data_IF_041625735815
#
_entry.id   IF_041625735815
#
_cell.length_a   1.000
_cell.length_b   1.000
_cell.length_c   1.000
_cell.angle_alpha   90.00
_cell.angle_beta   90.00
_cell.angle_gamma   90.00
#
_symmetry.space_group_name_H-M   'P 1'
#
loop_
_entity.id
_entity.type
_entity.pdbx_description
1 polymer ?
#
# COMPACT_ATOMS: atom_id res chain seq x y z
N UNK A 1 10.82 -44.89 -6.56
CA UNK A 1 9.90 -46.08 -6.35
C UNK A 1 9.98 -46.79 -5.45
N UNK A 2 8.91 -46.75 -4.85
CA UNK A 2 8.59 -47.71 -3.43
C UNK A 2 7.41 -48.32 -3.69
N UNK A 3 7.20 -49.92 -3.22
CA UNK A 3 5.96 -50.76 -3.35
C UNK A 3 5.67 -50.71 -1.82
N UNK A 4 4.49 -50.25 -2.01
CA UNK A 4 3.78 -50.86 -0.47
C UNK A 4 2.78 -52.04 -0.79
N UNK A 5 2.69 -52.95 0.23
CA UNK A 5 2.38 -54.46 -0.20
C UNK A 5 0.76 -54.17 0.12
N UNK A 6 0.59 -55.08 -0.76
CA UNK A 6 -1.14 -55.85 -0.96
C UNK A 6 -1.58 -57.05 -0.05
N UNK A 7 -2.71 -56.70 0.88
CA UNK A 7 -3.49 -57.89 1.29
C UNK A 7 -4.27 -58.16 0.47
N UNK A 8 -4.48 -59.69 0.05
CA UNK A 8 -5.09 -60.13 -0.79
C UNK A 8 -6.35 -61.15 -0.32
N UNK A 9 -7.39 -60.46 -1.24
CA UNK A 9 -8.67 -60.92 -0.87
C UNK A 9 -9.28 -61.00 -2.27
N UNK A 10 -9.49 -62.42 -2.83
CA UNK A 10 -10.14 -62.36 -4.16
C UNK A 10 -10.16 -61.32 -5.01
N UNK A 11 -9.40 -61.39 -6.00
CA UNK A 11 -9.52 -61.07 -7.81
C UNK A 11 -9.90 -59.87 -8.20
N UNK A 12 -9.69 -59.09 -7.25
CA UNK A 12 -9.88 -57.58 -8.15
C UNK A 12 -8.20 -56.42 -7.60
N UNK A 13 -7.65 -56.28 -8.20
CA UNK A 13 -6.59 -55.93 -7.97
C UNK A 13 -7.10 -54.10 -8.50
N UNK A 14 -7.75 -53.36 -7.62
CA UNK A 14 -7.30 -52.25 -7.83
C UNK A 14 -6.27 -51.31 -7.70
N UNK A 15 -5.91 -50.38 -8.86
CA UNK A 15 -4.62 -49.62 -8.99
C UNK A 15 -5.21 -48.06 -8.98
N UNK A 16 -4.64 -47.25 -7.98
CA UNK A 16 -5.25 -46.23 -7.27
C UNK A 16 -3.92 -45.37 -8.19
N UNK A 17 -4.24 -44.35 -9.28
CA UNK A 17 -2.97 -43.62 -9.85
C UNK A 17 -4.42 -41.97 -9.14
N UNK A 18 -2.72 -41.90 -8.19
CA UNK A 18 -2.97 -40.44 -7.49
C UNK A 18 -2.27 -39.36 -8.26
N UNK A 19 -2.87 -38.42 -9.11
CA UNK A 19 -2.49 -37.30 -10.08
C UNK A 19 -2.77 -36.48 -9.31
N UNK A 20 -0.98 -35.45 -9.10
CA UNK A 20 -0.88 -34.77 -8.32
C UNK A 20 -1.68 -33.37 -8.67
N UNK A 21 -2.72 -33.00 -7.62
CA UNK A 21 -3.17 -31.81 -8.10
C UNK A 21 -2.25 -30.10 -8.03
N UNK A 22 -2.21 -29.92 -9.13
CA UNK A 22 -1.29 -28.93 -9.27
C UNK A 22 -1.90 -27.38 -8.84
N UNK A 23 -3.36 -27.38 -8.91
CA UNK A 23 -3.64 -26.27 -7.80
C UNK A 23 -3.70 -25.72 -6.32
N UNK A 24 -3.66 -27.41 -5.92
CA UNK A 24 -3.53 -27.63 -4.46
C UNK A 24 -2.18 -27.34 -3.75
N UNK A 25 -1.30 -27.48 -4.60
CA UNK A 25 0.30 -27.23 -4.62
C UNK A 25 0.57 -25.78 -4.84
N UNK A 26 -0.28 -24.72 -5.86
CA UNK A 26 -0.31 -23.38 -5.81
C UNK A 26 -1.57 -22.82 -4.18
N UNK A 27 -2.24 -23.41 -4.09
CA UNK A 27 -3.00 -22.16 -2.94
C UNK A 27 -2.53 -22.69 -1.59
N UNK A 28 -1.02 -23.50 -1.54
CA UNK A 28 -0.29 -23.86 -0.41
C UNK A 28 -1.05 -24.39 0.83
N UNK A 29 -2.77 -25.21 0.22
CA UNK A 29 -3.05 -26.12 1.08
C UNK A 29 -2.32 -27.46 1.04
N UNK A 30 -2.19 -28.12 2.26
CA UNK A 30 -1.57 -29.49 3.13
C UNK A 30 -2.10 -30.15 2.72
N UNK A 31 -2.13 -31.58 1.83
CA UNK A 31 -2.81 -32.58 2.00
C UNK A 31 -2.06 -33.21 3.23
N UNK A 32 -3.18 -33.65 4.07
CA UNK A 32 -3.04 -34.95 5.58
C UNK A 32 -2.40 -35.72 5.67
N UNK A 33 -1.79 -36.05 3.98
CA UNK A 33 -0.54 -37.67 4.41
C UNK A 33 0.42 -36.85 4.05
N UNK A 34 1.04 -35.76 3.50
CA UNK A 34 2.45 -35.26 3.31
C UNK A 34 3.21 -34.26 3.86
N UNK A 35 4.30 -34.68 4.92
CA UNK A 35 5.13 -34.10 5.69
C UNK A 35 5.40 -33.24 5.72
N UNK A 36 6.22 -32.90 4.25
CA UNK A 36 6.73 -31.70 3.63
C UNK A 36 6.67 -31.52 2.68
N UNK A 37 5.66 -30.82 1.65
CA UNK A 37 5.24 -30.08 0.26
C UNK A 37 5.54 -28.78 0.20
N UNK A 38 6.59 -28.43 -0.70
CA UNK A 38 6.82 -27.04 -1.15
C UNK A 38 5.62 -26.82 -1.87
N UNK A 39 5.43 -25.15 -1.46
CA UNK A 39 4.45 -24.66 -0.96
C UNK A 39 3.02 -24.18 0.23
N UNK A 40 3.94 -24.85 0.84
CA UNK A 40 3.02 -24.93 2.29
C UNK A 40 3.25 -23.55 3.18
N UNK A 41 2.13 -23.12 3.80
CA UNK A 41 2.76 -22.05 4.71
C UNK A 41 2.92 -22.29 5.55
N UNK A 42 3.05 -22.15 6.42
CA UNK A 42 2.83 -22.22 8.11
C UNK A 42 1.69 -21.17 8.29
N UNK A 43 0.74 -21.70 8.94
CA UNK A 43 0.21 -20.69 9.89
C UNK A 43 0.78 -20.05 10.95
N UNK A 44 1.65 -20.65 11.82
CA UNK A 44 2.21 -19.76 12.87
C UNK A 44 3.41 -18.82 12.20
N UNK A 45 3.91 -19.56 11.31
CA UNK A 45 5.42 -18.12 10.55
C UNK A 45 4.21 -16.73 9.88
N UNK A 46 2.75 -16.88 9.34
CA UNK A 46 2.26 -15.77 8.92
C UNK A 46 1.41 -15.17 9.81
N UNK A 47 1.13 -16.05 11.39
CA UNK A 47 0.64 -15.11 13.13
C UNK A 47 2.00 -14.59 13.37
N UNK A 48 3.36 -14.66 13.35
CA UNK A 48 4.40 -14.39 13.43
C UNK A 48 4.83 -12.72 12.65
N UNK A 49 4.52 -12.77 11.41
CA UNK A 49 4.83 -12.06 10.15
C UNK A 49 4.15 -10.70 10.50
N UNK A 50 2.44 -10.99 10.99
CA UNK A 50 1.24 -10.22 10.78
C UNK A 50 1.92 -9.45 12.25
N UNK A 51 2.42 -10.19 13.45
CA UNK A 51 3.13 -9.66 15.03
C UNK A 51 3.78 -8.96 14.73
N UNK A 52 4.85 -8.63 13.76
CA UNK A 52 6.11 -7.91 13.41
C UNK A 52 4.98 -6.99 12.65
N UNK A 53 4.43 -6.80 11.75
CA UNK A 53 4.21 -5.63 11.11
C UNK A 53 3.04 -4.62 11.87
N UNK A 54 2.11 -5.17 12.92
CA UNK A 54 1.81 -4.71 14.08
C UNK A 54 2.70 -4.08 14.61
N UNK A 55 3.67 -4.64 15.62
CA UNK A 55 4.36 -3.85 16.00
C UNK A 55 5.63 -2.01 15.43
N UNK A 56 6.07 -2.85 14.46
CA UNK A 56 5.97 -1.77 13.36
C UNK A 56 5.00 -0.25 13.36
N UNK A 57 4.04 -1.10 12.83
CA UNK A 57 2.78 -0.07 12.97
C UNK A 57 2.11 0.85 13.96
N UNK A 58 3.10 0.73 15.01
CA UNK A 58 3.12 1.98 16.04
C UNK A 58 3.38 2.49 16.06
N UNK A 59 5.04 2.70 15.00
CA UNK A 59 5.28 4.02 14.99
C UNK A 59 5.45 4.46 13.44
N UNK A 60 4.13 4.37 12.82
CA UNK A 60 3.88 4.46 11.45
C UNK A 60 3.13 6.22 11.64
N UNK A 61 2.38 6.61 12.52
CA UNK A 61 1.94 8.13 12.69
C UNK A 61 3.05 8.80 12.68
N UNK A 62 4.13 8.83 13.70
CA UNK A 62 5.49 9.50 13.68
C UNK A 62 5.93 9.49 12.47
N UNK A 63 6.14 8.55 11.57
CA UNK A 63 6.56 8.04 10.15
C UNK A 63 6.14 8.96 9.32
N UNK A 64 4.54 8.83 9.21
CA UNK A 64 3.61 9.71 8.82
C UNK A 64 4.01 11.51 8.44
N UNK A 65 4.31 11.58 9.76
CA UNK A 65 4.01 13.05 10.17
C UNK A 65 5.64 13.74 10.15
N UNK A 66 6.73 12.80 10.02
CA UNK A 66 8.05 13.41 9.68
C UNK A 66 8.29 13.52 7.64
N UNK A 67 7.61 12.46 7.22
CA UNK A 67 7.39 12.37 5.51
C UNK A 67 6.75 13.38 5.17
N UNK A 68 5.65 13.93 5.98
CA UNK A 68 4.55 15.17 5.56
C UNK A 68 5.59 16.28 5.89
N UNK A 69 5.89 16.75 7.15
CA UNK A 69 6.98 17.87 7.15
C UNK A 69 7.67 18.22 6.45
N UNK A 70 8.95 17.00 5.68
CA UNK A 70 9.59 17.21 4.63
C UNK A 70 8.82 17.34 3.45
N UNK A 71 7.75 16.78 3.18
CA UNK A 71 6.88 17.13 2.22
C UNK A 71 6.68 18.53 2.07
N UNK A 72 6.09 19.17 2.91
CA UNK A 72 5.61 20.56 3.03
C UNK A 72 6.88 21.49 2.98
N UNK A 73 7.90 21.36 3.77
CA UNK A 73 9.28 22.12 3.53
C UNK A 73 9.54 22.05 1.82
N UNK A 74 10.02 20.92 1.49
CA UNK A 74 9.89 21.06 0.12
C UNK A 74 9.19 21.75 -0.73
N UNK A 75 7.94 21.63 -0.37
CA UNK A 75 7.06 22.47 -1.73
C UNK A 75 7.02 23.97 -1.01
N UNK A 76 7.33 24.68 0.42
CA UNK A 76 7.22 25.88 0.73
C UNK A 76 8.40 26.54 -0.09
N UNK A 77 9.38 25.78 -0.50
CA UNK A 77 10.72 26.06 -1.64
C UNK A 77 9.98 26.11 -2.38
N UNK A 78 9.60 25.31 -3.54
CA UNK A 78 9.80 25.01 -4.69
C UNK A 78 8.38 25.88 -5.49
N UNK A 79 7.30 26.00 -4.60
CA UNK A 79 6.46 27.10 -4.56
C UNK A 79 6.76 28.25 -5.17
N UNK A 80 7.95 29.24 -4.94
CA UNK A 80 8.06 30.01 -5.20
C UNK A 80 9.35 30.41 -5.80
N UNK A 81 10.08 29.14 -6.34
CA UNK A 81 11.34 29.21 -7.22
C UNK A 81 10.93 29.36 -9.06
N UNK A 82 11.37 30.15 -9.58
CA UNK A 82 11.28 30.00 -10.93
C UNK A 82 11.51 28.32 -11.43
N UNK A 83 10.84 28.37 -12.58
CA UNK A 83 11.53 27.15 -13.37
C UNK A 83 12.96 27.11 -13.96
N UNK A 84 13.59 26.03 -12.78
CA UNK A 84 14.79 25.05 -12.97
C UNK A 84 15.55 24.13 -13.05
N UNK A 85 16.34 23.39 -13.06
CA UNK A 85 16.58 21.59 -12.45
C UNK A 85 16.36 21.65 -11.51
N UNK A 86 16.92 22.82 -10.67
CA UNK A 86 16.26 22.70 -9.07
C UNK A 86 15.14 22.35 -8.72
N UNK A 87 14.35 22.80 -9.10
CA UNK A 87 12.86 23.02 -9.14
C UNK A 87 12.01 21.29 -9.77
N UNK A 88 13.04 21.25 -11.10
CA UNK A 88 12.48 19.43 -10.82
C UNK A 88 13.03 18.65 -10.45
N UNK A 89 14.18 18.87 -9.26
CA UNK A 89 14.58 17.52 -8.68
C UNK A 89 13.30 17.83 -7.20
N UNK A 90 13.06 18.91 -7.08
CA UNK A 90 12.18 19.13 -5.49
C UNK A 90 10.47 18.32 -6.12
N UNK A 91 10.12 18.92 -7.29
CA UNK A 91 9.26 18.02 -7.78
C UNK A 91 9.56 16.74 -7.64
N UNK A 92 10.25 15.53 -8.10
CA UNK A 92 11.04 14.70 -7.36
C UNK A 92 10.80 14.37 -6.33
N UNK A 93 11.18 15.50 -5.69
CA UNK A 93 11.17 14.84 -4.15
C UNK A 93 9.86 15.22 -3.52
N UNK A 94 9.25 15.64 -3.89
CA UNK A 94 7.56 15.69 -3.23
C UNK A 94 7.11 14.43 -3.93
N UNK A 95 7.28 13.91 -5.03
CA UNK A 95 6.89 12.76 -5.76
C UNK A 95 6.92 11.99 -4.76
N UNK A 96 8.10 11.38 -4.80
CA UNK A 96 8.91 10.43 -3.93
C UNK A 96 8.56 10.17 -2.44
N UNK A 97 8.54 11.56 -1.64
CA UNK A 97 8.26 12.08 -0.63
C UNK A 97 6.13 11.49 0.03
N UNK A 98 5.70 11.84 -1.67
CA UNK A 98 3.82 11.40 -1.22
C UNK A 98 3.88 9.77 -1.39
N UNK A 99 4.77 9.08 -2.33
CA UNK A 99 5.07 7.63 -2.37
C UNK A 99 5.39 6.97 -1.35
N UNK A 100 6.24 7.38 -0.49
CA UNK A 100 6.42 6.99 1.01
C UNK A 100 5.29 6.99 1.96
N UNK A 101 4.66 8.22 2.13
CA UNK A 101 3.44 8.63 2.79
C UNK A 101 2.17 7.73 2.39
N UNK A 102 2.33 7.43 1.10
CA UNK A 102 1.08 6.37 0.80
C UNK A 102 1.50 4.96 1.21
N UNK A 103 2.39 4.59 0.88
CA UNK A 103 2.89 2.72 1.27
C UNK A 103 3.18 2.48 2.33
N UNK A 104 3.72 3.62 3.74
CA UNK A 104 3.44 3.33 4.40
C UNK A 104 1.79 3.01 5.48
N UNK A 105 1.32 4.92 4.60
CA UNK A 105 -0.32 4.76 4.99
C UNK A 105 -1.21 3.43 4.58
N UNK A 106 -1.26 2.61 3.50
CA UNK A 106 -1.17 1.35 3.25
C UNK A 106 -0.97 -0.03 3.85
N UNK A 107 0.21 -0.17 4.70
CA UNK A 107 1.09 -0.75 5.52
C UNK A 107 0.68 -0.80 6.22
N UNK A 108 -0.32 0.51 7.22
CA UNK A 108 -0.50 0.94 8.58
C UNK A 108 -2.01 0.62 9.20
N UNK A 109 -2.59 0.69 7.94
CA UNK A 109 -4.02 0.97 7.76
C UNK A 109 -4.21 2.29 8.03
N UNK A 110 -3.96 3.45 7.55
CA UNK A 110 -4.02 4.65 6.95
C UNK A 110 -4.91 5.06 5.99
N UNK A 111 -6.11 4.81 5.26
CA UNK A 111 -6.25 4.45 4.19
C UNK A 111 -7.07 6.13 3.65
N UNK A 112 -7.11 6.61 4.43
CA UNK A 112 -6.99 8.26 4.19
C UNK A 112 -5.76 9.04 3.12
N UNK A 113 -4.73 8.64 4.50
CA UNK A 113 -3.16 9.53 4.07
C UNK A 113 -3.01 8.84 3.50
N UNK A 114 -3.32 7.19 2.65
CA UNK A 114 -2.89 6.32 1.36
C UNK A 114 -3.65 7.41 0.02
N UNK A 115 -4.56 7.05 0.57
CA UNK A 115 -5.54 7.76 -0.84
C UNK A 115 -4.64 9.67 -1.20
N UNK A 116 -5.09 10.33 -0.13
CA UNK A 116 -4.46 11.72 -0.69
C UNK A 116 -2.58 11.64 -0.99
N UNK A 117 -2.17 10.87 -0.77
CA UNK A 117 -0.91 10.59 -0.87
C UNK A 117 -0.64 10.23 -2.29
N UNK A 118 -1.49 8.96 -2.83
CA UNK A 118 -1.63 8.75 -4.18
C UNK A 118 -2.38 9.53 -5.11
N UNK A 119 -3.31 10.07 -4.96
CA UNK A 119 -3.64 11.38 -6.05
C UNK A 119 -2.41 12.88 -5.77
N UNK A 120 -2.22 12.67 -4.50
CA UNK A 120 -1.26 13.92 -4.88
C UNK A 120 0.25 13.44 -5.87
N UNK A 121 0.75 12.04 -5.65
CA UNK A 121 1.69 11.53 -6.44
C UNK A 121 1.24 11.41 -8.01
N UNK A 122 -0.02 11.06 -8.04
CA UNK A 122 -0.71 10.59 -9.44
C UNK A 122 -0.28 12.17 -10.04
N UNK A 123 -0.72 13.25 -9.27
CA UNK A 123 -1.17 14.37 -10.12
C UNK A 123 0.22 15.06 -10.29
N UNK A 124 1.28 15.07 -9.68
CA UNK A 124 2.64 15.52 -9.66
C UNK A 124 2.95 14.82 -10.90
N UNK A 125 2.97 13.45 -11.45
CA UNK A 125 3.47 12.84 -12.23
C UNK A 125 2.91 12.61 -13.71
N UNK A 126 1.86 13.62 -13.45
CA UNK A 126 0.95 13.69 -14.73
C UNK A 126 1.35 15.25 -15.23
N UNK A 127 1.76 16.16 -14.39
CA UNK A 127 1.72 17.73 -14.84
C UNK A 127 3.00 18.00 -14.46
N UNK A 128 3.54 19.20 -15.15
CA UNK A 128 4.81 20.18 -15.28
C UNK A 128 4.84 20.89 -13.85
N UNK A 129 3.70 21.14 -13.17
CA UNK A 129 3.51 22.25 -12.26
C UNK A 129 3.79 23.19 -12.65
N UNK A 130 4.03 23.97 -13.86
CA UNK A 130 4.54 25.42 -14.18
C UNK A 130 3.74 26.58 -13.93
N UNK A 131 1.79 25.74 -13.77
CA UNK A 131 1.01 26.81 -13.81
C UNK A 131 0.69 27.24 -12.04
N UNK A 132 -0.13 28.11 -12.00
CA UNK A 132 -0.27 29.04 -10.89
C UNK A 132 -1.78 27.87 -10.06
N UNK A 133 -2.74 27.63 -10.88
CA UNK A 133 -3.02 26.93 -10.69
C UNK A 133 -3.04 25.57 -9.94
N UNK A 134 -2.08 24.72 -10.82
CA UNK A 134 -1.78 23.33 -10.13
C UNK A 134 -1.56 23.47 -8.70
N UNK A 135 -0.66 24.69 -8.33
CA UNK A 135 0.08 24.76 -6.92
C UNK A 135 -1.03 24.93 -6.42
N UNK A 136 -2.71 25.18 -6.47
CA UNK A 136 -3.73 25.72 -5.67
C UNK A 136 -4.04 24.36 -5.24
N UNK A 137 -3.73 22.97 -6.07
CA UNK A 137 -3.82 21.35 -6.13
C UNK A 137 -2.95 20.97 -5.30
N UNK A 138 -1.92 20.99 -5.57
CA UNK A 138 -1.10 20.34 -4.33
C UNK A 138 -0.97 21.39 -3.24
N UNK A 139 -1.25 22.36 -3.13
CA UNK A 139 -1.71 22.78 -1.71
C UNK A 139 -2.65 22.27 -0.93
N UNK A 140 -4.02 22.40 -1.66
CA UNK A 140 -5.01 21.33 -0.88
C UNK A 140 -4.58 20.07 -0.58
N UNK A 141 -3.91 19.02 -1.41
CA UNK A 141 -3.36 17.92 -1.25
C UNK A 141 -2.42 17.76 -0.15
N UNK A 142 -1.66 19.17 0.25
CA UNK A 142 -1.22 18.39 1.57
C UNK A 142 -1.72 19.38 2.70
N UNK A 143 -2.50 19.86 2.70
CA UNK A 143 -3.80 20.29 3.69
C UNK A 143 -4.84 19.24 4.23
N UNK A 144 -5.36 18.74 3.24
CA UNK A 144 -6.07 17.75 3.31
C UNK A 144 -5.14 16.07 4.06
N UNK A 145 -3.86 16.15 3.73
CA UNK A 145 -2.32 15.04 4.50
C UNK A 145 -2.35 15.57 5.68
N UNK A 146 -2.52 16.96 6.17
CA UNK A 146 -2.14 17.64 7.19
C UNK A 146 -3.10 17.55 8.51
N UNK A 147 -4.57 17.00 7.38
CA UNK A 147 -5.60 17.11 8.88
C UNK A 147 -5.63 15.69 9.26
N UNK A 148 -5.91 14.95 7.94
CA UNK A 148 -5.59 13.30 8.50
C UNK A 148 -4.04 12.61 9.16
N UNK A 149 -3.35 13.51 9.16
CA UNK A 149 -1.58 13.12 10.08
C UNK A 149 -2.55 13.57 11.47
N UNK A 150 -3.32 14.49 11.32
CA UNK A 150 -3.14 15.51 13.00
C UNK A 150 -4.16 14.48 13.50
N UNK A 151 -5.61 14.42 12.97
CA UNK A 151 -6.61 13.40 13.13
C UNK A 151 -6.24 11.93 13.62
N UNK A 152 -5.15 11.21 12.99
CA UNK A 152 -4.78 10.26 13.41
C UNK A 152 -5.97 8.98 12.62
N UNK A 153 -6.79 9.36 11.48
CA UNK A 153 -7.77 8.93 11.08
C UNK A 153 -7.30 7.49 10.14
N UNK A 154 -7.86 6.46 10.74
CA UNK A 154 -7.34 4.76 10.24
C UNK A 154 -8.05 4.63 9.41
N UNK A 155 -9.70 4.34 9.32
CA UNK A 155 -10.23 3.99 8.34
C UNK A 155 -11.57 4.73 8.41
N UNK A 156 -12.37 5.22 7.12
CA UNK A 156 -13.57 5.62 6.98
C UNK A 156 -13.74 6.88 6.74
N UNK A 157 -13.04 7.75 8.03
CA UNK A 157 -13.15 9.13 8.41
C UNK A 157 -14.81 9.92 8.83
N UNK A 158 -15.82 8.70 8.21
CA UNK A 158 -17.01 9.28 9.14
C UNK A 158 -17.10 10.47 7.42
N UNK A 159 -18.28 11.09 8.08
CA UNK A 159 -18.72 12.48 6.96
C UNK A 159 -17.43 13.21 6.28
N UNK A 160 -16.25 13.61 8.00
CA UNK A 160 -15.22 14.41 7.47
C UNK A 160 -14.50 14.40 6.45
N UNK A 161 -14.46 12.60 6.55
CA UNK A 161 -13.26 12.27 5.14
C UNK A 161 -13.97 12.32 3.76
N UNK A 162 -15.09 11.88 3.73
CA UNK A 162 -15.83 12.09 2.54
C UNK A 162 -15.61 14.07 1.85
N UNK A 163 -16.11 14.30 2.82
CA UNK A 163 -15.81 16.04 2.51
C UNK A 163 -14.81 16.67 2.29
N UNK A 164 -13.49 15.96 2.78
CA UNK A 164 -12.24 16.06 2.94
C UNK A 164 -12.02 15.71 1.28
N UNK A 165 -12.61 14.41 0.95
CA UNK A 165 -12.01 13.68 -0.41
C UNK A 165 -13.16 14.79 -1.56
N UNK A 166 -14.24 15.41 -0.92
CA UNK A 166 -14.98 15.90 -1.95
C UNK A 166 -14.36 17.46 -2.36
N UNK A 167 -13.59 18.55 -1.70
CA UNK A 167 -13.17 19.20 -1.44
C UNK A 167 -11.66 19.25 -2.39
N UNK A 168 -11.14 17.86 -2.28
CA UNK A 168 -10.11 17.82 -3.09
C UNK A 168 -9.92 17.50 -4.69
N UNK A 169 -11.69 16.72 -4.78
CA UNK A 169 -11.64 16.70 -5.98
C UNK A 169 -12.50 17.74 -7.14
N UNK A 170 -13.12 18.62 -6.18
CA UNK A 170 -13.59 19.88 -6.75
C UNK A 170 -12.44 20.91 -7.29
N UNK A 171 -11.02 20.53 -5.97
CA UNK A 171 -9.81 21.98 -6.14
C UNK A 171 -9.50 21.25 -7.21
N UNK A 172 -9.73 19.89 -7.92
CA UNK A 172 -8.67 19.06 -8.91
C UNK A 172 -10.17 19.25 -10.49
N UNK A 173 -11.05 19.28 -10.38
CA UNK A 173 -11.85 19.49 -11.61
C UNK A 173 -12.14 21.08 -11.81
N UNK A 174 -11.54 22.03 -10.60
CA UNK A 174 -11.96 23.40 -11.16
C UNK A 174 -10.62 23.67 -11.92
N UNK A 175 -9.95 23.25 -11.15
CA UNK A 175 -8.23 23.68 -11.85
C UNK A 175 -7.41 22.91 -12.99
N UNK A 176 -8.12 21.69 -13.35
CA UNK A 176 -8.03 20.97 -14.36
C UNK A 176 -8.03 21.44 -15.99
#
# INVERSE_FOLDING_TARGET
MSKSTGDNLGGISVRIFRVANRLKKKLGVRPLWAEKEPGYIDPKAVTEGEALIRERCKKCPEAIAHFLEKLTTAWSVMRDMPESPERQALSREIFTLSHEIKDIGALCGYDLASYFAESLRDYIEQTELNLQAQRVIIQAHIDALTVVSRQGLKTDGGDAAEELKHMVKIAIEKYR
#
